data_IF_779408296521
#
_entry.id   IF_779408296521
#
_cell.length_a   1.000
_cell.length_b   1.000
_cell.length_c   1.000
_cell.angle_alpha   90.00
_cell.angle_beta   90.00
_cell.angle_gamma   90.00
#
_symmetry.space_group_name_H-M   'P 1'
#
loop_
_entity.id
_entity.type
_entity.pdbx_description
1 polymer ?
#
# COMPACT_ATOMS: atom_id res chain seq x y z
N UNK A 1 -2.84 -55.89 19.28
CA UNK A 1 -2.24 -54.42 19.84
C UNK A 1 -1.60 -53.95 18.76
N UNK A 2 -0.86 -54.64 18.09
CA UNK A 2 0.35 -54.13 16.87
C UNK A 2 -0.94 -53.39 15.74
N UNK A 3 -1.83 -53.46 15.47
CA UNK A 3 -2.80 -53.24 14.65
C UNK A 3 -3.26 -52.14 14.67
N UNK A 4 -3.71 -51.68 16.23
CA UNK A 4 -4.32 -50.37 16.65
C UNK A 4 -3.61 -49.54 16.26
N UNK A 5 -2.15 -49.55 17.03
CA UNK A 5 -1.50 -49.00 17.28
C UNK A 5 -1.12 -47.83 15.80
N UNK A 6 -0.97 -48.60 15.02
CA UNK A 6 -0.82 -47.97 13.39
C UNK A 6 -1.85 -47.13 12.46
N UNK A 7 -3.08 -48.09 12.99
CA UNK A 7 -4.34 -47.15 12.80
C UNK A 7 -4.12 -45.82 13.11
N UNK A 8 -4.12 -45.69 14.45
CA UNK A 8 -4.43 -44.50 15.48
C UNK A 8 -2.99 -43.50 14.86
N UNK A 9 -2.36 -43.97 14.64
CA UNK A 9 -0.84 -43.18 13.92
C UNK A 9 -1.23 -42.35 12.98
N UNK A 10 -1.91 -42.71 11.93
CA UNK A 10 -2.31 -42.83 10.60
C UNK A 10 -3.36 -41.13 10.73
N UNK A 11 -4.03 -41.50 11.69
CA UNK A 11 -5.20 -40.58 12.21
C UNK A 11 -4.67 -39.07 12.83
N UNK A 12 -3.59 -39.75 13.42
CA UNK A 12 -2.92 -38.60 14.35
C UNK A 12 -1.66 -37.64 13.15
N UNK A 13 -1.59 -38.74 12.31
CA UNK A 13 -0.26 -37.59 11.30
C UNK A 13 -1.21 -36.60 10.37
N UNK A 14 -2.32 -37.31 9.46
CA UNK A 14 -3.17 -36.68 8.99
C UNK A 14 -4.01 -35.25 9.77
N UNK A 15 -4.21 -36.11 10.89
CA UNK A 15 -4.77 -34.71 11.77
C UNK A 15 -4.08 -33.48 12.11
N UNK A 16 -3.13 -33.93 12.25
CA UNK A 16 -1.92 -32.28 12.44
C UNK A 16 -1.60 -31.76 11.00
N UNK A 17 -1.23 -33.18 9.93
CA UNK A 17 -1.13 -32.37 8.54
C UNK A 17 -2.53 -31.00 8.22
N UNK A 18 -3.91 -31.50 8.60
CA UNK A 18 -5.15 -30.88 8.19
C UNK A 18 -4.34 -29.59 8.96
N UNK A 19 -4.53 -29.81 10.49
CA UNK A 19 -4.54 -28.73 11.45
C UNK A 19 -3.46 -27.50 10.71
N UNK A 20 -2.32 -27.82 10.56
CA UNK A 20 -1.09 -27.24 10.04
C UNK A 20 -2.06 -26.62 8.36
N UNK A 21 -2.32 -27.03 7.68
CA UNK A 21 -3.21 -26.82 6.74
C UNK A 21 -4.00 -25.70 6.98
N UNK A 22 -4.66 -25.55 7.97
CA UNK A 22 -5.26 -24.51 8.85
C UNK A 22 -4.94 -23.55 8.88
N UNK A 23 -4.04 -23.82 9.36
CA UNK A 23 -3.33 -22.80 10.52
C UNK A 23 -2.52 -21.71 9.40
N UNK A 24 -2.13 -22.39 8.53
CA UNK A 24 -1.41 -21.75 7.11
C UNK A 24 -2.03 -20.78 6.70
N UNK A 25 -3.81 -21.50 6.42
CA UNK A 25 -4.63 -20.90 5.63
C UNK A 25 -5.35 -19.42 6.47
N UNK A 26 -5.29 -19.91 7.80
CA UNK A 26 -5.89 -18.62 8.79
C UNK A 26 -4.40 -16.79 8.28
N UNK A 27 -2.99 -17.65 8.68
CA UNK A 27 -2.01 -16.72 8.61
C UNK A 27 -1.70 -16.09 7.33
N UNK A 28 -2.16 -16.70 6.51
CA UNK A 28 -1.97 -16.43 4.87
C UNK A 28 -3.51 -15.05 4.58
N UNK A 29 -4.69 -15.99 5.34
CA UNK A 29 -5.65 -14.55 5.33
C UNK A 29 -5.52 -13.09 6.11
N UNK A 30 -4.88 -13.44 7.48
CA UNK A 30 -4.70 -12.21 7.98
C UNK A 30 -3.19 -11.34 7.50
N UNK A 31 -1.95 -11.94 6.82
CA UNK A 31 -1.37 -11.24 6.10
C UNK A 31 -2.04 -10.51 4.65
N UNK A 32 -2.78 -10.80 4.07
CA UNK A 32 -3.48 -10.42 2.63
C UNK A 32 -4.30 -9.19 3.01
N UNK A 33 -4.62 -8.91 4.29
CA UNK A 33 -5.61 -8.12 4.40
C UNK A 33 -4.73 -6.74 4.90
N UNK A 34 -3.54 -6.92 5.60
CA UNK A 34 -2.48 -5.98 5.89
C UNK A 34 -2.03 -5.24 4.65
N UNK A 35 -1.46 -6.25 3.44
CA UNK A 35 -0.95 -5.71 2.22
C UNK A 35 -2.14 -5.16 1.52
N UNK A 36 -3.56 -5.38 1.77
CA UNK A 36 -4.37 -4.31 0.66
C UNK A 36 -4.96 -2.70 1.67
N UNK A 37 -4.63 -2.93 2.86
CA UNK A 37 -4.92 -1.62 3.33
C UNK A 37 -3.67 -0.89 2.87
N UNK A 38 -2.43 -1.22 3.33
CA UNK A 38 -1.19 -0.32 2.92
C UNK A 38 -1.28 0.52 1.24
N UNK A 39 -1.37 -0.57 0.74
CA UNK A 39 -1.48 -0.45 -0.59
C UNK A 39 -2.75 0.57 -1.21
N UNK A 40 -3.79 0.73 0.07
CA UNK A 40 -4.86 1.51 -0.17
C UNK A 40 -4.52 3.00 0.49
N UNK A 41 -3.92 3.01 1.23
CA UNK A 41 -3.39 4.18 2.01
C UNK A 41 -2.04 5.13 1.16
N UNK A 42 -1.11 4.05 0.49
CA UNK A 42 -0.27 4.92 -0.54
C UNK A 42 -0.98 5.50 -1.76
N UNK A 43 -2.16 4.73 -1.70
CA UNK A 43 -2.70 5.13 -3.45
C UNK A 43 -3.29 6.81 -2.96
N UNK A 44 -3.94 6.27 -1.49
CA UNK A 44 -4.44 7.75 -0.92
C UNK A 44 -3.47 8.67 -0.59
N UNK A 45 -2.44 8.64 0.19
CA UNK A 45 -0.99 9.60 -0.22
C UNK A 45 -1.04 10.24 -1.38
N UNK A 46 -1.08 9.43 -2.67
CA UNK A 46 -0.23 9.81 -4.06
C UNK A 46 -1.66 10.64 -4.35
N UNK A 47 -2.90 10.06 -4.37
CA UNK A 47 -4.44 11.31 -4.80
C UNK A 47 -3.89 12.54 -4.19
N UNK A 48 -3.91 12.59 -2.54
CA UNK A 48 -3.53 13.67 -1.94
C UNK A 48 -2.48 14.80 -2.13
N UNK A 49 -1.15 13.95 -2.74
CA UNK A 49 -0.54 14.53 -3.47
C UNK A 49 -0.31 15.72 -5.01
N UNK A 50 -1.43 14.97 -5.45
CA UNK A 50 -2.02 15.28 -6.83
C UNK A 50 -2.76 16.29 -6.96
N UNK A 51 -3.84 16.43 -5.04
CA UNK A 51 -4.49 17.59 -5.74
C UNK A 51 -3.79 18.95 -4.73
N UNK A 52 -2.97 18.53 -3.69
CA UNK A 52 -1.66 19.72 -3.72
C UNK A 52 -1.48 20.57 -4.78
N UNK A 53 -0.89 19.69 -5.49
CA UNK A 53 -0.79 20.60 -6.94
C UNK A 53 -1.84 21.24 -7.75
N UNK A 54 -3.17 20.61 -7.65
CA UNK A 54 -4.52 20.88 -8.46
C UNK A 54 -4.98 22.46 -7.69
N UNK A 55 -4.62 22.11 -6.64
CA UNK A 55 -5.09 23.64 -5.40
C UNK A 55 -4.43 24.27 -5.54
N UNK A 56 -3.32 24.39 -5.91
CA UNK A 56 -2.30 25.31 -5.91
C UNK A 56 -2.26 25.90 -7.50
N UNK A 57 -2.26 25.22 -8.34
CA UNK A 57 -2.41 25.92 -9.90
C UNK A 57 -3.68 26.28 -9.87
N UNK A 58 -4.51 26.17 -9.29
CA UNK A 58 -5.89 26.89 -9.46
C UNK A 58 -6.30 27.68 -8.51
N UNK A 59 -5.31 28.13 -7.80
CA UNK A 59 -5.19 29.04 -7.09
C UNK A 59 -4.55 30.57 -7.43
N UNK A 60 -3.48 29.92 -8.08
CA UNK A 60 -2.89 30.89 -9.09
C UNK A 60 -3.51 31.29 -10.29
N UNK A 61 -3.64 30.39 -10.76
CA UNK A 61 -5.28 30.69 -12.04
C UNK A 61 -5.88 32.00 -11.69
N UNK A 62 -6.39 31.34 -10.17
CA UNK A 62 -7.59 32.89 -9.46
C UNK A 62 -6.99 33.97 -9.23
N UNK A 63 -5.54 33.87 -8.84
CA UNK A 63 -4.72 35.25 -8.36
C UNK A 63 -4.37 35.62 -9.63
N UNK A 64 -4.18 35.16 -10.86
CA UNK A 64 -3.87 35.64 -11.99
C UNK A 64 -4.69 36.75 -13.03
N UNK A 65 -6.27 35.84 -12.58
CA UNK A 65 -7.64 36.06 -13.45
C UNK A 65 -7.92 37.51 -12.13
N UNK A 66 -7.44 37.13 -10.95
CA UNK A 66 -8.00 39.00 -9.87
C UNK A 66 -6.94 40.00 -10.00
N UNK A 67 -5.79 39.46 -10.82
CA UNK A 67 -4.44 40.45 -10.92
C UNK A 67 -4.61 41.17 -12.16
N UNK A 68 -5.98 40.61 -13.35
CA UNK A 68 -5.95 41.52 -14.38
C UNK A 68 -7.71 42.41 -14.16
N UNK A 69 -8.30 41.41 -13.64
CA UNK A 69 -9.73 42.32 -13.63
C UNK A 69 -9.85 42.88 -12.69
N UNK A 70 -9.28 42.71 -11.17
CA UNK A 70 -9.63 43.43 -9.77
C UNK A 70 -10.82 42.69 -9.23
N UNK A 71 -11.61 41.40 -9.95
CA UNK A 71 -12.81 40.88 -9.32
C UNK A 71 -12.42 40.21 -7.95
N UNK A 72 -12.82 40.17 -7.11
CA UNK A 72 -12.14 39.57 -5.57
C UNK A 72 -13.33 38.46 -5.59
N UNK A 73 -14.19 37.96 -6.29
CA UNK A 73 -14.42 36.97 -7.11
C UNK A 73 -13.60 35.61 -7.49
N UNK A 74 -12.62 35.72 -8.27
CA UNK A 74 -11.89 34.88 -8.99
C UNK A 74 -10.61 34.50 -7.82
N UNK A 75 -10.84 35.08 -6.61
CA UNK A 75 -9.73 34.10 -5.68
C UNK A 75 -10.52 33.61 -4.49
N UNK A 76 -12.01 32.70 -5.22
CA UNK A 76 -11.87 31.89 -4.55
C UNK A 76 -11.26 30.57 -4.15
N UNK A 77 -10.26 29.79 -5.32
CA UNK A 77 -9.74 29.15 -5.47
C UNK A 77 -8.67 29.07 -4.89
N UNK A 78 -7.89 30.39 -4.16
CA UNK A 78 -6.76 30.51 -3.54
C UNK A 78 -7.66 30.74 -1.98
N UNK A 79 -8.26 31.04 -1.55
CA UNK A 79 -9.08 30.95 -0.73
C UNK A 79 -9.01 29.41 -0.10
N UNK A 80 -9.92 28.95 -1.12
CA UNK A 80 -10.30 27.25 -0.95
C UNK A 80 -8.95 26.52 -0.83
N UNK A 81 -7.80 26.98 -1.51
CA UNK A 81 -6.60 26.30 -1.09
C UNK A 81 -5.76 26.49 0.15
N UNK A 82 -6.19 27.85 0.67
CA UNK A 82 -5.23 27.97 1.94
C UNK A 82 -6.28 27.42 3.08
N UNK A 83 -7.43 27.03 3.03
CA UNK A 83 -7.79 26.68 4.14
C UNK A 83 -7.53 25.50 4.34
N UNK A 84 -7.41 24.63 2.86
CA UNK A 84 -7.58 23.12 3.06
C UNK A 84 -6.20 22.57 3.02
N UNK A 85 -5.32 23.32 2.42
CA UNK A 85 -4.13 22.45 1.90
C UNK A 85 -3.47 21.51 3.46
N UNK A 86 -3.70 22.60 4.44
CA UNK A 86 -2.79 22.09 5.90
C UNK A 86 -3.60 20.65 6.29
N UNK A 87 -4.90 20.61 5.86
CA UNK A 87 -5.79 19.34 6.46
C UNK A 87 -5.16 18.23 5.77
N UNK A 88 -5.51 18.54 3.96
CA UNK A 88 -4.60 17.37 3.08
C UNK A 88 -2.89 17.30 3.30
N UNK A 89 -2.28 17.95 3.74
CA UNK A 89 -1.11 17.68 4.34
C UNK A 89 -0.73 16.71 5.43
N UNK A 90 -1.67 16.86 6.55
CA UNK A 90 -1.95 16.16 7.85
C UNK A 90 -2.83 14.29 7.42
N UNK A 91 -3.57 14.76 6.60
CA UNK A 91 -3.73 13.44 5.79
C UNK A 91 -2.87 12.58 5.10
N UNK A 92 -2.23 13.21 3.86
CA UNK A 92 -0.80 12.52 3.47
C UNK A 92 -0.23 12.12 4.01
N UNK A 93 0.50 12.72 5.75
CA UNK A 93 1.33 12.32 6.53
C UNK A 93 0.91 10.86 7.52
N UNK A 94 -0.71 10.77 7.65
CA UNK A 94 -1.00 9.65 7.99
C UNK A 94 -1.92 8.54 7.25
N UNK A 95 -1.34 8.78 5.88
CA UNK A 95 -1.54 7.64 5.17
C UNK A 95 -0.51 7.21 4.33
N UNK A 96 1.04 7.97 4.97
CA UNK A 96 2.35 8.03 4.13
C UNK A 96 3.50 6.69 5.23
N UNK A 97 3.66 5.86 4.71
CA UNK A 97 3.77 4.71 5.47
C UNK A 97 5.34 4.25 6.07
N UNK A 98 5.87 5.50 5.33
CA UNK A 98 7.27 4.99 5.80
C UNK A 98 7.97 6.62 6.18
N UNK A 99 9.23 6.36 6.80
CA UNK A 99 9.62 7.92 7.75
C UNK A 99 10.61 8.45 6.66
N UNK A 100 10.86 7.87 5.17
CA UNK A 100 11.16 9.06 4.34
C UNK A 100 9.94 9.61 3.62
N UNK A 101 8.63 9.25 3.45
CA UNK A 101 7.63 9.80 3.11
C UNK A 101 7.47 10.95 4.05
N UNK A 102 7.44 10.61 5.30
CA UNK A 102 7.18 11.80 6.35
C UNK A 102 8.18 12.76 6.08
N UNK A 103 9.87 12.62 5.92
CA UNK A 103 10.60 13.69 5.94
C UNK A 103 10.97 14.25 4.58
N UNK A 104 9.65 13.32 3.33
CA UNK A 104 9.44 14.13 2.39
C UNK A 104 8.63 15.63 2.51
N UNK A 105 7.99 14.76 3.26
CA UNK A 105 6.32 15.89 3.79
C UNK A 105 6.57 17.66 4.62
N UNK A 106 7.94 16.67 5.41
CA UNK A 106 8.42 18.30 6.32
C UNK A 106 9.16 18.82 5.05
N UNK A 107 9.91 18.26 4.21
CA UNK A 107 10.23 19.71 2.54
C UNK A 107 9.41 20.31 2.04
N UNK A 108 8.46 19.54 2.17
CA UNK A 108 7.12 19.82 1.06
C UNK A 108 6.23 20.97 1.97
N UNK A 109 5.79 20.94 3.48
CA UNK A 109 4.84 21.64 3.72
C UNK A 109 5.54 23.52 3.68
N UNK A 110 6.64 23.50 4.20
CA UNK A 110 7.22 25.21 4.15
C UNK A 110 6.99 25.69 2.95
N UNK A 111 7.12 24.82 1.62
CA UNK A 111 7.75 25.04 0.31
C UNK A 111 5.98 25.81 -0.28
N UNK A 112 5.25 24.86 0.92
CA UNK A 112 3.36 25.22 0.02
C UNK A 112 2.84 26.42 0.95
N UNK A 113 3.42 26.33 1.83
CA UNK A 113 3.00 27.67 3.02
C UNK A 113 3.80 29.29 2.50
N UNK A 114 5.13 28.74 2.14
CA UNK A 114 5.88 29.98 0.95
C UNK A 114 5.03 30.70 -0.65
N UNK A 115 4.79 29.18 -1.17
CA UNK A 115 3.91 29.46 -2.35
C UNK A 115 2.49 30.22 -1.94
N UNK A 116 1.79 30.24 -0.38
CA UNK A 116 0.45 30.64 -0.35
C UNK A 116 1.07 32.13 -0.01
N UNK A 117 2.04 32.27 0.89
CA UNK A 117 2.60 33.37 1.22
C UNK A 117 2.77 34.37 -0.09
N UNK A 118 3.88 34.08 -1.06
CA UNK A 118 3.55 34.77 -2.29
C UNK A 118 2.39 35.07 -2.39
N UNK A 119 1.57 34.08 -2.90
CA UNK A 119 0.14 35.01 -3.75
C UNK A 119 -0.37 35.75 -2.98
N UNK A 120 -0.33 35.67 -1.61
CA UNK A 120 -1.02 36.37 -0.44
C UNK A 120 -0.15 37.81 -0.61
N UNK A 121 0.95 38.14 -0.86
CA UNK A 121 1.81 39.31 -1.12
C UNK A 121 1.64 39.73 -2.62
N UNK A 122 1.28 39.22 -3.38
CA UNK A 122 0.61 39.87 -4.97
C UNK A 122 -0.56 40.11 -4.86
N UNK A 123 -1.22 39.52 -4.09
CA UNK A 123 -2.67 39.66 -3.67
C UNK A 123 -3.15 41.45 -2.96
N UNK A 124 -2.17 41.29 -2.13
CA UNK A 124 -2.05 42.73 -1.44
C UNK A 124 -1.33 43.62 -1.96
N UNK A 125 -0.39 43.80 -2.66
CA UNK A 125 -0.13 44.74 -3.80
C UNK A 125 -0.54 45.34 -5.02
N UNK A 126 -1.99 44.29 -5.36
CA UNK A 126 -2.76 44.62 -6.20
C UNK A 126 -3.51 45.35 -5.27
N UNK A 127 -3.81 45.17 -4.52
CA UNK A 127 -5.10 46.22 -3.84
C UNK A 127 -4.91 47.23 -2.99
N UNK A 128 -3.37 47.62 -3.01
CA UNK A 128 -2.82 48.78 -2.20
C UNK A 128 -2.60 49.74 -3.03
N UNK A 129 -1.40 48.89 -3.98
CA UNK A 129 -0.49 49.63 -5.43
C UNK A 129 -1.11 49.72 -6.18
N UNK A 130 -2.06 49.17 -6.80
CA UNK A 130 -2.70 48.71 -8.32
C UNK A 130 -1.71 47.91 -9.07
N UNK A 131 -2.16 47.47 -10.20
CA UNK A 131 -1.99 46.33 -11.11
C UNK A 131 -0.20 46.28 -11.46
N UNK A 132 0.18 47.73 -11.76
CA UNK A 132 1.40 47.65 -12.34
C UNK A 132 2.73 47.24 -11.34
N UNK A 133 2.42 47.35 -9.84
CA UNK A 133 3.18 47.24 -8.90
C UNK A 133 2.54 45.39 -8.63
N UNK A 134 1.66 45.02 -8.76
CA UNK A 134 1.37 43.58 -8.62
C UNK A 134 1.95 42.56 -9.84
N UNK A 135 2.21 43.26 -10.86
CA UNK A 135 3.07 42.29 -12.16
C UNK A 135 4.17 43.08 -12.10
N UNK A 136 5.08 43.77 -11.53
CA UNK A 136 6.28 43.52 -11.65
C UNK A 136 6.73 42.78 -10.34
N UNK A 137 6.53 42.54 -9.41
CA UNK A 137 6.22 41.50 -8.68
C UNK A 137 6.52 40.52 -9.06
N UNK A 138 5.13 39.86 -9.89
CA UNK A 138 4.93 38.59 -10.57
C UNK A 138 6.04 38.09 -11.53
N UNK A 139 6.93 39.30 -12.52
CA UNK A 139 8.13 39.19 -12.79
C UNK A 139 9.28 38.52 -12.57
N UNK A 140 9.17 38.44 -10.95
CA UNK A 140 10.90 38.35 -10.10
C UNK A 140 10.80 36.60 -10.49
N UNK A 141 9.59 36.08 -11.21
CA UNK A 141 9.45 34.83 -11.06
C UNK A 141 10.29 33.81 -9.84
N UNK A 142 9.57 34.47 -8.75
CA UNK A 142 9.68 33.90 -7.50
C UNK A 142 8.83 32.59 -7.09
N UNK A 143 7.63 32.73 -7.45
CA UNK A 143 6.10 32.09 -7.32
C UNK A 143 6.33 30.96 -8.70
N UNK A 144 7.09 30.96 -9.77
CA UNK A 144 7.42 29.84 -10.49
C UNK A 144 8.33 29.13 -10.22
N UNK A 145 9.65 29.90 -9.32
CA UNK A 145 10.57 28.65 -8.75
C UNK A 145 9.94 27.96 -7.77
N UNK A 146 9.02 28.41 -6.48
CA UNK A 146 8.38 27.93 -5.61
C UNK A 146 7.64 26.55 -6.19
N UNK A 147 6.57 26.35 -7.55
CA UNK A 147 6.22 25.68 -7.80
C UNK A 147 6.72 24.62 -8.45
N UNK A 148 7.71 25.13 -9.00
CA UNK A 148 8.78 24.08 -9.69
C UNK A 148 9.39 23.23 -8.46
N UNK A 149 9.92 23.74 -7.50
CA UNK A 149 10.10 23.40 -6.14
C UNK A 149 9.18 22.26 -5.19
N UNK A 150 7.90 22.56 -5.79
CA UNK A 150 6.89 21.65 -5.06
C UNK A 150 6.58 20.67 -5.78
N UNK A 151 6.72 21.16 -7.08
CA UNK A 151 6.35 19.96 -8.25
C UNK A 151 7.28 18.66 -7.74
N UNK A 152 8.87 19.34 -7.83
CA UNK A 152 10.04 18.38 -7.72
C UNK A 152 9.33 17.41 -6.27
N UNK A 153 10.06 18.12 -5.42
CA UNK A 153 9.11 17.37 -3.75
C UNK A 153 7.90 16.61 -3.64
N UNK A 154 6.80 16.88 -4.58
CA UNK A 154 5.39 15.98 -4.77
C UNK A 154 6.14 15.12 -5.81
N UNK A 155 6.93 15.08 -6.68
CA UNK A 155 7.01 13.72 -7.62
C UNK A 155 8.21 12.89 -6.45
N UNK A 156 9.22 13.21 -5.98
CA UNK A 156 9.93 12.48 -5.29
C UNK A 156 9.01 11.73 -3.95
N UNK A 157 7.85 12.20 -3.20
CA UNK A 157 7.14 11.94 -2.62
C UNK A 157 6.23 10.82 -3.27
N UNK A 158 6.24 10.80 -4.18
CA UNK A 158 5.24 9.60 -4.60
C UNK A 158 5.86 8.18 -5.75
N UNK A 159 7.37 8.59 -6.12
CA UNK A 159 8.71 7.80 -5.97
C UNK A 159 8.24 6.97 -4.97
N UNK A 160 8.68 7.44 -3.72
CA UNK A 160 8.61 6.98 -2.42
C UNK A 160 7.50 5.84 -2.23
N UNK A 161 6.10 6.64 -2.32
CA UNK A 161 5.08 5.67 -2.17
C UNK A 161 5.11 4.23 -3.23
N UNK A 162 5.16 4.62 -4.70
CA UNK A 162 5.42 3.43 -5.19
C UNK A 162 6.37 2.98 -4.90
N UNK A 163 7.95 2.64 -4.78
CA UNK A 163 9.16 2.12 -4.16
C UNK A 163 8.48 1.42 -2.78
N UNK A 164 7.93 2.01 -2.30
CA UNK A 164 7.13 1.27 -0.66
C UNK A 164 6.48 0.07 -1.31
N UNK A 165 5.54 0.23 -2.15
CA UNK A 165 4.32 -0.82 -2.62
C UNK A 165 5.04 -1.54 -3.50
N UNK A 166 6.42 -1.41 -4.42
CA UNK A 166 6.79 -2.47 -4.77
C UNK A 166 7.94 -3.28 -3.88
N UNK A 167 8.09 -2.83 -3.00
CA UNK A 167 9.01 -3.71 -2.07
C UNK A 167 7.90 -4.52 -1.21
N UNK A 168 6.84 -3.73 -0.92
CA UNK A 168 5.73 -5.20 -0.06
C UNK A 168 5.26 -6.17 -1.35
N UNK A 169 5.01 -5.33 -2.37
CA UNK A 169 4.70 -6.69 -3.62
C UNK A 169 5.44 -7.74 -3.65
N UNK A 170 6.99 -7.53 -3.70
CA UNK A 170 8.00 -8.36 -3.75
C UNK A 170 8.20 -9.03 -3.02
N UNK A 171 8.00 -8.65 -1.87
CA UNK A 171 8.05 -9.62 -0.44
C UNK A 171 6.41 -10.74 -0.71
N UNK A 172 5.63 -9.85 -0.69
CA UNK A 172 4.33 -10.90 -0.71
C UNK A 172 4.24 -12.11 -1.69
N UNK A 173 4.87 -11.64 -2.86
CA UNK A 173 4.98 -12.81 -4.03
C UNK A 173 6.15 -13.67 -4.13
N UNK A 174 7.02 -13.54 -2.70
CA UNK A 174 8.18 -14.27 -2.49
C UNK A 174 7.78 -15.12 -1.62
N UNK A 175 7.35 -14.90 -0.49
CA UNK A 175 6.61 -15.61 0.70
C UNK A 175 5.33 -16.44 0.20
N UNK A 176 4.33 -16.29 -0.72
CA UNK A 176 3.52 -16.98 -1.86
C UNK A 176 3.97 -18.00 -2.21
N UNK A 177 4.98 -17.59 -3.21
CA UNK A 177 5.64 -18.59 -3.90
C UNK A 177 6.29 -20.33 -3.12
N UNK A 178 7.11 -19.63 -1.92
CA UNK A 178 7.47 -20.40 -0.42
C UNK A 178 5.90 -21.37 -0.28
N UNK A 179 4.96 -20.55 0.28
CA UNK A 179 4.01 -21.10 0.98
C UNK A 179 3.45 -21.86 0.21
N UNK A 180 3.21 -21.60 -1.14
CA UNK A 180 2.49 -22.74 -2.52
C UNK A 180 2.93 -23.65 -2.90
N UNK A 181 4.62 -23.56 -2.43
CA UNK A 181 5.33 -25.00 -2.67
C UNK A 181 5.08 -26.02 -0.92
N UNK A 182 5.36 -25.16 -0.36
CA UNK A 182 5.33 -26.30 1.12
C UNK A 182 3.72 -26.81 0.87
N UNK A 183 2.98 -26.29 0.74
CA UNK A 183 1.54 -27.02 0.30
C UNK A 183 1.42 -28.05 -0.20
N UNK A 184 2.06 -27.78 -1.49
CA UNK A 184 2.17 -28.79 -2.98
C UNK A 184 2.68 -30.13 -2.27
N UNK A 185 3.81 -29.94 -1.59
CA UNK A 185 4.65 -30.88 -0.89
C UNK A 185 3.94 -31.57 0.13
N UNK A 186 3.74 -30.81 0.92
CA UNK A 186 2.92 -31.70 2.32
C UNK A 186 1.36 -32.32 1.42
N UNK A 187 0.46 -31.99 0.86
CA UNK A 187 -0.06 -32.79 -0.16
C UNK A 187 0.08 -33.37 -0.76
N UNK A 188 1.11 -33.63 -1.03
CA UNK A 188 1.79 -34.83 -2.26
C UNK A 188 2.35 -35.70 -1.38
N UNK A 189 2.90 -35.26 0.28
CA UNK A 189 3.44 -36.26 1.41
C UNK A 189 2.49 -37.15 1.73
N UNK A 190 0.98 -36.02 1.97
CA UNK A 190 0.30 -36.66 2.40
C UNK A 190 -0.76 -37.85 1.78
N UNK A 191 -0.76 -37.80 0.52
CA UNK A 191 -1.15 -38.25 -0.76
C UNK A 191 -0.33 -39.57 -0.62
N UNK A 192 1.12 -39.52 -0.75
CA UNK A 192 1.77 -41.00 -0.93
C UNK A 192 2.04 -41.49 0.11
N UNK A 193 1.73 -41.44 1.65
CA UNK A 193 1.72 -41.88 2.83
C UNK A 193 0.41 -42.90 3.03
N UNK A 194 -0.78 -42.28 2.72
CA UNK A 194 -1.63 -42.70 2.44
C UNK A 194 -2.02 -43.80 1.48
N UNK A 195 -1.27 -43.66 0.35
CA UNK A 195 -1.36 -44.86 -0.52
C UNK A 195 -0.25 -45.97 0.06
N UNK A 196 0.89 -45.77 0.52
CA UNK A 196 1.46 -46.69 1.07
C UNK A 196 1.16 -47.38 2.34
N UNK A 197 0.16 -46.37 2.91
CA UNK A 197 -0.34 -46.97 4.20
C UNK A 197 -1.84 -48.29 3.42
N UNK A 198 -2.30 -47.79 2.54
CA UNK A 198 -3.37 -48.51 1.98
C UNK A 198 -3.20 -50.00 1.33
N UNK A 199 -1.54 -49.81 0.77
CA UNK A 199 -0.94 -50.50 -0.11
C UNK A 199 -0.78 -52.04 1.27
N UNK A 200 0.68 -51.44 1.92
CA UNK A 200 0.69 -51.94 3.05
C UNK A 200 -0.20 -52.91 3.59
N UNK A 201 -1.58 -52.64 4.15
CA UNK A 201 -2.41 -53.14 5.37
C UNK A 201 -3.02 -53.80 3.98
N UNK A 202 -3.34 -53.64 2.54
CA UNK A 202 -3.97 -54.73 1.54
C UNK A 202 -2.69 -56.41 1.88
N UNK A 203 -1.67 -55.58 1.48
CA UNK A 203 -0.38 -56.90 1.54
C UNK A 203 -0.71 -57.80 2.87
N UNK A 204 -0.93 -57.33 4.14
CA UNK A 204 -0.82 -58.26 5.38
C UNK A 204 -2.66 -58.79 5.06
N UNK A 205 -3.03 -58.08 5.29
CA UNK A 205 -4.52 -58.79 5.12
C UNK A 205 -4.57 -59.89 4.19
N UNK A 206 -4.04 -60.00 2.59
CA UNK A 206 -3.91 -61.08 2.15
C UNK A 206 -3.37 -62.20 2.05
N UNK A 207 -2.06 -61.84 3.35
CA UNK A 207 -1.21 -62.49 4.05
C UNK A 207 -1.92 -63.41 4.81
N UNK A 208 -2.73 -63.05 5.96
CA UNK A 208 -3.96 -63.59 6.62
C UNK A 208 -4.54 -64.48 6.00
N UNK A 209 -5.25 -64.03 5.07
CA UNK A 209 -6.54 -65.32 4.44
C UNK A 209 -5.64 -66.39 3.55
N UNK A 210 -4.81 -66.39 3.28
CA UNK A 210 -3.38 -67.25 2.73
C UNK A 210 -3.18 -68.83 3.93
N UNK A 211 -2.96 -67.78 4.99
CA UNK A 211 -2.46 -68.64 6.16
C UNK A 211 -3.59 -69.47 6.95
N UNK A 212 -5.11 -68.56 7.00
CA UNK A 212 -6.03 -69.85 7.22
C UNK A 212 -6.51 -70.55 6.17
N UNK A 213 -6.56 -70.49 5.04
CA UNK A 213 -6.94 -71.54 4.04
C UNK A 213 -5.90 -72.33 3.70
N UNK A 214 -4.51 -72.53 4.20
CA UNK A 214 -3.11 -73.26 4.48
C UNK A 214 -3.45 -73.84 5.39
N UNK A 215 -3.84 -73.64 6.56
CA UNK A 215 -4.22 -74.95 8.05
C UNK A 215 -5.52 -75.82 8.04
N UNK A 216 -6.58 -75.31 7.28
CA UNK A 216 -7.89 -75.98 7.08
C UNK A 216 -7.71 -77.49 5.95
N UNK A 217 -6.40 -77.35 5.23
CA UNK A 217 -5.94 -78.73 4.37
C UNK A 217 -5.58 -79.32 5.46
#
# INVERSE_FOLDING_TARGET
MKSDSRIISTFVVTAVLLLLGIGLSFWYFEQSHDSADARKSALLAMTNAESVLSKLKDAEVGKRDYLLTGDDMLLAPYRSARASLGETLKTMRRTSLTPASHAQLDKLAPLINDKLNEMAGVIALRREQGEAAAVALLKSGHGRELMDSIRKEVSAFKQLQDTALEQNNTLYQSNMRRLFIAIIASSFFSVSYALLFAYLFYRQTRQRLRSIVHSKT
#
